data_IF_448824762355
#
_entry.id   IF_448824762355
#
_cell.length_a   1.000
_cell.length_b   1.000
_cell.length_c   1.000
_cell.angle_alpha   90.00
_cell.angle_beta   90.00
_cell.angle_gamma   90.00
#
_symmetry.space_group_name_H-M   'P 1'
#
loop_
_entity.id
_entity.type
_entity.pdbx_description
1 polymer ?
#
# COMPACT_ATOMS: atom_id res chain seq x y z
N UNK A 1 19.41 -21.83 18.86
CA UNK A 1 20.67 -20.76 17.96
C UNK A 1 21.63 -20.80 18.61
N UNK A 2 22.84 -20.26 17.60
CA UNK A 2 24.09 -20.22 17.29
C UNK A 2 24.55 -18.90 16.63
N UNK A 3 25.46 -18.65 17.85
CA UNK A 3 26.06 -17.14 17.09
C UNK A 3 27.87 -17.11 17.14
N UNK A 4 28.71 -17.52 15.65
CA UNK A 4 30.11 -17.74 15.85
C UNK A 4 30.52 -18.98 16.34
N UNK A 5 29.42 -20.22 16.16
CA UNK A 5 29.65 -21.00 16.28
C UNK A 5 29.34 -21.72 17.86
N UNK A 6 28.76 -20.51 18.63
CA UNK A 6 28.38 -20.54 20.22
C UNK A 6 26.97 -21.20 20.39
N UNK A 7 26.25 -21.72 20.86
CA UNK A 7 25.41 -21.66 21.48
C UNK A 7 24.65 -20.48 22.32
N UNK A 8 23.31 -20.04 22.29
CA UNK A 8 22.92 -19.13 23.14
C UNK A 8 22.55 -20.00 24.22
N UNK A 9 23.14 -19.34 25.29
CA UNK A 9 23.08 -19.96 26.92
C UNK A 9 21.47 -19.30 27.73
N UNK A 10 20.60 -19.94 26.80
CA UNK A 10 19.29 -19.49 27.56
C UNK A 10 18.76 -21.35 27.46
N UNK A 11 17.45 -21.52 27.67
CA UNK A 11 16.55 -22.43 28.15
C UNK A 11 16.28 -22.26 26.54
N UNK A 12 16.71 -23.64 25.63
CA UNK A 12 15.42 -23.49 23.99
C UNK A 12 14.32 -23.27 24.07
N UNK A 13 13.19 -23.86 25.17
CA UNK A 13 11.88 -24.01 25.13
C UNK A 13 11.87 -22.21 25.21
N UNK A 14 12.45 -21.54 25.35
CA UNK A 14 12.36 -19.67 25.45
C UNK A 14 11.53 -19.82 23.76
N UNK A 15 12.57 -20.46 22.77
CA UNK A 15 11.87 -20.06 21.15
C UNK A 15 10.55 -20.93 21.31
N UNK A 16 9.91 -21.65 21.97
CA UNK A 16 8.76 -22.14 21.79
C UNK A 16 7.29 -21.23 22.56
N UNK A 17 7.52 -20.55 22.95
CA UNK A 17 6.40 -19.62 23.50
C UNK A 17 5.19 -19.90 22.93
N UNK A 18 4.28 -19.64 23.61
CA UNK A 18 2.37 -19.28 23.40
C UNK A 18 2.57 -20.10 21.39
N UNK A 19 2.56 -19.84 20.88
CA UNK A 19 2.50 -20.86 19.21
C UNK A 19 3.67 -21.35 18.72
N UNK A 20 4.87 -21.14 19.27
CA UNK A 20 6.09 -22.08 19.28
C UNK A 20 6.85 -20.71 18.11
N UNK A 21 7.67 -21.44 17.53
CA UNK A 21 8.24 -21.07 16.03
C UNK A 21 7.83 -20.71 15.11
N UNK A 22 7.30 -20.19 14.54
CA UNK A 22 6.29 -19.50 13.62
C UNK A 22 6.79 -19.26 12.35
N UNK A 23 6.90 -19.89 11.08
CA UNK A 23 7.33 -19.48 9.90
C UNK A 23 6.65 -18.71 9.16
N UNK A 24 6.36 -17.49 8.74
CA UNK A 24 5.32 -16.59 8.35
C UNK A 24 6.04 -15.58 6.93
N UNK A 25 5.65 -15.52 5.98
CA UNK A 25 5.68 -14.91 5.02
C UNK A 25 4.95 -13.84 4.96
N UNK A 26 3.93 -13.73 5.64
CA UNK A 26 3.23 -12.12 5.58
C UNK A 26 4.50 -11.25 6.73
N UNK A 27 5.42 -11.91 7.46
CA UNK A 27 6.48 -10.80 8.16
C UNK A 27 7.35 -10.56 7.42
N UNK A 28 7.84 -8.90 7.52
CA UNK A 28 9.42 -9.23 6.83
C UNK A 28 10.42 -9.39 7.41
N UNK A 29 10.35 -9.20 8.81
CA UNK A 29 11.48 -9.11 9.42
C UNK A 29 11.56 -10.91 10.75
N UNK A 30 12.31 -11.22 11.58
CA UNK A 30 11.99 -11.70 12.63
C UNK A 30 11.95 -11.32 13.72
N UNK A 31 10.91 -11.50 14.81
CA UNK A 31 10.98 -11.61 16.08
C UNK A 31 11.06 -12.82 17.02
N UNK A 32 11.56 -12.30 18.08
CA UNK A 32 12.23 -13.36 19.07
C UNK A 32 11.96 -13.17 20.22
N UNK A 33 10.99 -14.06 21.31
CA UNK A 33 10.69 -13.14 22.76
C UNK A 33 11.78 -12.51 23.37
N UNK A 34 11.68 -11.90 24.72
CA UNK A 34 12.49 -10.95 25.31
C UNK A 34 13.60 -11.68 25.51
N UNK A 35 13.69 -12.32 26.62
CA UNK A 35 15.20 -13.21 26.78
C UNK A 35 16.21 -13.84 25.68
N UNK A 36 15.22 -14.24 24.14
CA UNK A 36 15.94 -15.10 23.72
C UNK A 36 16.63 -13.76 22.74
N UNK A 37 16.07 -12.92 22.46
CA UNK A 37 16.59 -11.12 22.11
C UNK A 37 17.81 -10.96 22.47
N UNK A 38 17.49 -10.88 23.56
CA UNK A 38 18.49 -10.54 24.84
C UNK A 38 20.08 -11.00 24.69
N UNK A 39 19.87 -12.44 24.62
CA UNK A 39 20.88 -12.88 24.36
C UNK A 39 21.65 -13.02 23.11
N UNK A 40 20.32 -12.78 21.76
CA UNK A 40 21.09 -12.88 20.59
C UNK A 40 21.57 -11.62 20.65
N UNK A 41 20.71 -10.90 20.93
CA UNK A 41 22.01 -9.29 20.72
C UNK A 41 23.34 -9.07 21.45
N UNK A 42 23.23 -9.71 22.61
CA UNK A 42 24.43 -9.42 23.03
C UNK A 42 26.05 -10.77 22.84
N UNK A 43 25.14 -11.91 22.17
CA UNK A 43 26.35 -12.93 21.35
C UNK A 43 26.33 -11.86 19.89
N UNK A 44 25.78 -11.35 18.95
CA UNK A 44 25.85 -10.43 17.79
C UNK A 44 26.91 -9.20 18.24
N UNK A 45 26.74 -8.76 18.82
CA UNK A 45 27.46 -7.40 19.96
C UNK A 45 28.91 -7.49 20.16
N UNK A 46 29.16 -8.82 20.55
CA UNK A 46 30.70 -9.42 21.23
C UNK A 46 31.31 -9.68 19.73
N UNK A 47 30.56 -10.37 18.97
CA UNK A 47 31.45 -10.54 17.37
C UNK A 47 31.89 -9.39 16.44
N UNK A 48 31.02 -8.33 16.40
CA UNK A 48 31.15 -6.89 15.46
C UNK A 48 31.45 -6.10 16.34
N UNK A 49 33.01 -5.97 17.05
CA UNK A 49 32.91 -5.00 17.82
C UNK A 49 33.98 -4.29 17.22
N UNK A 50 34.67 -4.60 15.97
CA UNK A 50 35.35 -3.94 14.89
C UNK A 50 34.60 -2.63 14.13
N UNK A 51 33.04 -2.92 13.99
CA UNK A 51 32.53 -2.16 13.56
C UNK A 51 31.84 -0.64 14.17
N UNK A 52 31.27 0.33 13.97
CA UNK A 52 30.56 1.23 14.64
C UNK A 52 29.09 1.34 14.59
N UNK A 53 28.81 1.38 15.68
CA UNK A 53 27.24 1.51 16.27
C UNK A 53 26.86 2.81 15.41
N UNK A 54 25.63 2.90 14.85
CA UNK A 54 25.12 4.02 14.35
C UNK A 54 23.10 3.87 14.82
N UNK A 55 23.10 5.03 14.54
CA UNK A 55 21.35 5.05 14.62
C UNK A 55 20.44 4.25 13.67
N UNK A 56 19.51 4.09 13.48
CA UNK A 56 18.50 3.86 12.46
C UNK A 56 18.33 5.08 11.70
N UNK A 57 17.99 4.04 10.03
CA UNK A 57 17.67 5.14 9.29
C UNK A 57 16.44 5.57 9.32
N UNK A 58 14.83 5.42 10.28
CA UNK A 58 13.74 6.12 11.04
C UNK A 58 14.34 6.26 12.68
N UNK A 59 14.28 7.65 12.98
CA UNK A 59 14.56 7.97 14.13
C UNK A 59 13.89 7.13 15.38
N UNK A 60 12.36 7.08 13.86
CA UNK A 60 10.99 6.64 15.23
C UNK A 60 11.23 5.16 16.02
N UNK A 61 12.49 4.35 15.31
CA UNK A 61 12.48 3.19 15.62
C UNK A 61 13.85 3.01 15.95
N UNK A 62 13.99 1.96 17.04
CA UNK A 62 15.50 1.58 18.00
C UNK A 62 16.24 1.04 17.36
N UNK A 63 16.10 0.82 15.84
CA UNK A 63 17.34 -0.27 15.18
C UNK A 63 18.75 -0.22 15.73
N UNK A 64 19.35 -1.55 15.69
CA UNK A 64 20.37 -1.68 16.21
C UNK A 64 21.25 -1.83 14.79
N UNK A 65 22.14 -0.27 14.45
CA UNK A 65 22.69 -0.69 13.03
C UNK A 65 24.18 -0.39 13.48
N UNK A 66 25.03 -0.98 12.52
CA UNK A 66 26.58 -0.77 11.72
C UNK A 66 26.95 -0.51 11.05
N UNK A 67 27.56 0.46 10.64
CA UNK A 67 28.66 1.27 9.68
C UNK A 67 30.29 0.84 9.46
N UNK A 68 30.87 0.53 8.64
CA UNK A 68 32.29 0.21 8.51
C UNK A 68 32.24 -1.09 7.63
N UNK A 69 30.69 -1.68 7.37
CA UNK A 69 31.24 -2.94 7.02
C UNK A 69 31.35 -3.01 5.30
N UNK A 70 31.26 -2.11 5.14
CA UNK A 70 31.68 -1.94 3.62
C UNK A 70 29.95 -2.15 2.59
N UNK A 71 30.02 -1.86 0.85
CA UNK A 71 29.11 -1.74 -0.19
C UNK A 71 28.51 -3.42 -0.38
N UNK A 72 29.96 -4.14 -0.56
CA UNK A 72 29.80 -5.50 -1.30
C UNK A 72 29.24 -6.37 -0.10
N UNK A 73 28.19 -6.82 -0.69
CA UNK A 73 27.50 -7.53 0.18
C UNK A 73 28.22 -9.52 0.75
N UNK A 74 28.84 -9.49 -0.86
CA UNK A 74 29.83 -10.98 -0.47
C UNK A 74 31.10 -11.26 0.61
N UNK A 75 31.35 -9.38 0.91
CA UNK A 75 32.31 -9.50 2.00
C UNK A 75 31.97 -9.63 3.56
N UNK A 76 30.56 -9.32 3.72
CA UNK A 76 29.79 -9.47 4.91
C UNK A 76 29.66 -10.03 5.99
N UNK A 77 30.45 -11.79 5.52
CA UNK A 77 30.51 -12.71 6.11
C UNK A 77 32.15 -12.30 7.12
N UNK A 78 32.76 -11.23 6.70
CA UNK A 78 33.78 -11.02 7.16
C UNK A 78 33.60 -10.25 8.43
N UNK A 79 32.49 -9.48 8.44
CA UNK A 79 32.57 -8.59 8.80
C UNK A 79 31.41 -8.55 10.32
N UNK A 80 30.63 -9.53 9.91
CA UNK A 80 29.43 -10.02 10.80
C UNK A 80 29.53 -11.66 11.13
N UNK A 81 28.98 -12.32 12.00
CA UNK A 81 28.47 -13.75 12.75
C UNK A 81 28.03 -14.74 11.74
N UNK A 82 28.69 -15.45 11.81
CA UNK A 82 27.19 -16.57 11.35
C UNK A 82 26.67 -16.93 12.04
N UNK A 83 25.21 -17.19 11.70
CA UNK A 83 24.29 -17.35 13.25
C UNK A 83 23.19 -19.03 12.37
N UNK A 84 23.24 -19.57 13.21
CA UNK A 84 22.67 -21.10 12.93
C UNK A 84 21.26 -21.18 13.72
N UNK A 85 20.05 -21.64 13.50
CA UNK A 85 19.18 -21.91 13.46
C UNK A 85 19.06 -23.40 13.45
N UNK A 86 19.27 -24.46 15.00
CA UNK A 86 19.08 -25.48 15.06
C UNK A 86 17.50 -26.13 15.77
N UNK A 87 17.10 -27.23 15.08
CA UNK A 87 15.58 -27.71 14.66
C UNK A 87 16.23 -28.74 15.82
N UNK A 88 14.96 -29.57 16.75
CA UNK A 88 14.85 -30.37 17.64
C UNK A 88 15.87 -31.44 16.89
N UNK A 89 15.06 -32.14 15.73
CA UNK A 89 15.87 -33.16 15.13
C UNK A 89 17.49 -33.29 14.61
N UNK A 90 18.16 -32.22 14.90
CA UNK A 90 19.58 -32.07 15.41
C UNK A 90 20.35 -31.21 14.00
N UNK A 91 19.10 -31.25 12.62
CA UNK A 91 19.04 -30.15 11.77
C UNK A 91 19.66 -28.77 12.17
N UNK A 92 20.35 -28.11 11.40
CA UNK A 92 20.25 -26.53 11.34
C UNK A 92 20.46 -25.83 10.29
N UNK A 93 19.74 -24.92 10.00
CA UNK A 93 19.63 -23.76 9.21
C UNK A 93 20.93 -22.91 9.39
N UNK A 94 21.66 -22.55 8.55
CA UNK A 94 22.48 -21.44 8.76
C UNK A 94 21.74 -20.25 8.04
N UNK A 95 22.04 -19.26 8.91
CA UNK A 95 21.96 -17.81 8.21
C UNK A 95 23.05 -16.71 7.57
N UNK A 96 23.33 -16.60 6.48
CA UNK A 96 24.49 -15.44 6.26
C UNK A 96 24.05 -13.97 6.51
N UNK A 97 25.08 -13.38 6.51
CA UNK A 97 24.32 -11.95 7.01
C UNK A 97 23.39 -11.02 6.03
N UNK A 98 23.00 -11.79 5.40
CA UNK A 98 21.84 -11.32 4.25
C UNK A 98 20.73 -11.36 4.92
N UNK A 99 20.67 -13.00 5.65
CA UNK A 99 19.61 -13.44 6.52
C UNK A 99 18.86 -12.76 7.34
N UNK A 100 19.85 -11.49 8.10
CA UNK A 100 19.48 -11.05 9.63
C UNK A 100 19.88 -10.11 9.97
N UNK A 101 19.81 -9.11 8.29
CA UNK A 101 20.78 -7.63 8.58
C UNK A 101 19.93 -7.16 7.10
N UNK A 102 19.15 -6.10 7.50
CA UNK A 102 18.98 -4.89 6.09
C UNK A 102 19.70 -3.63 6.38
N UNK A 103 20.06 -3.47 4.82
CA UNK A 103 20.67 -2.29 4.58
C UNK A 103 20.27 -0.77 5.12
N UNK A 104 21.19 -0.07 5.58
CA UNK A 104 20.59 1.53 6.21
C UNK A 104 20.49 2.29 4.73
N UNK A 105 19.65 2.57 5.17
CA UNK A 105 18.94 3.84 3.66
C UNK A 105 19.78 4.84 3.29
N UNK A 106 20.11 5.40 4.90
CA UNK A 106 20.75 7.13 4.28
C UNK A 106 22.44 6.74 4.81
N UNK A 107 23.12 5.75 5.22
CA UNK A 107 24.48 5.27 5.02
C UNK A 107 25.57 4.51 4.82
N UNK A 108 25.83 4.78 3.55
CA UNK A 108 26.31 3.99 2.51
C UNK A 108 27.34 2.78 3.17
N UNK A 109 27.26 1.31 3.43
CA UNK A 109 27.78 0.11 3.72
C UNK A 109 27.74 -0.21 5.27
N UNK A 110 26.54 0.72 5.69
CA UNK A 110 25.58 0.38 7.07
C UNK A 110 25.04 -0.56 6.70
N UNK A 111 24.38 -1.27 7.62
CA UNK A 111 23.34 -2.58 8.31
C UNK A 111 22.97 -2.72 9.36
N UNK A 112 21.72 -3.17 9.21
CA UNK A 112 21.01 -3.07 10.40
C UNK A 112 20.25 -4.60 10.82
N UNK A 113 20.51 -4.52 12.10
CA UNK A 113 19.67 -6.32 12.31
C UNK A 113 18.28 -6.22 12.04
N UNK A 114 18.10 -6.76 11.51
CA UNK A 114 16.20 -7.26 10.55
C UNK A 114 15.65 -8.75 11.95
N UNK A 115 16.63 -8.78 13.63
CA UNK A 115 15.83 -9.55 14.13
C UNK A 115 15.20 -8.53 15.28
N UNK A 116 14.35 -8.81 16.04
CA UNK A 116 13.79 -7.85 16.84
C UNK A 116 13.72 -8.26 18.18
N UNK A 117 12.82 -7.58 18.61
CA UNK A 117 12.10 -8.39 20.29
C UNK A 117 10.58 -8.13 19.70
N UNK A 118 9.72 -9.52 19.86
CA UNK A 118 8.57 -9.56 19.74
C UNK A 118 7.99 -9.24 21.39
N UNK A 119 8.25 -7.65 21.44
CA UNK A 119 7.29 -6.99 22.35
C UNK A 119 7.36 -7.86 23.82
N UNK A 120 5.95 -8.28 24.49
CA UNK A 120 5.43 -9.44 25.18
C UNK A 120 4.80 -10.52 25.03
N UNK A 121 5.05 -10.31 23.55
CA UNK A 121 4.76 -11.97 22.87
C UNK A 121 5.70 -12.92 22.62
N UNK A 122 5.39 -14.12 23.67
CA UNK A 122 6.43 -14.66 23.55
C UNK A 122 6.43 -15.78 22.28
N UNK A 123 6.35 -15.70 21.51
CA UNK A 123 6.12 -16.84 20.18
C UNK A 123 7.14 -15.84 19.34
N UNK A 124 7.84 -17.04 19.20
CA UNK A 124 8.78 -16.83 17.43
C UNK A 124 8.61 -16.27 16.44
N UNK A 125 8.82 -15.38 15.77
CA UNK A 125 8.21 -15.75 14.59
C UNK A 125 9.68 -15.14 13.83
N UNK A 126 9.73 -16.31 12.10
CA UNK A 126 10.41 -15.98 11.30
C UNK A 126 10.10 -15.35 10.17
N UNK A 127 10.35 -14.26 10.06
CA UNK A 127 9.88 -13.59 8.78
C UNK A 127 10.82 -13.43 7.37
N UNK A 128 10.30 -12.77 6.14
CA UNK A 128 10.71 -12.96 5.08
C UNK A 128 12.49 -13.08 4.85
N UNK A 129 12.64 -12.22 5.85
CA UNK A 129 14.21 -11.59 5.88
C UNK A 129 15.28 -13.36 6.31
N UNK A 130 14.47 -13.80 7.11
CA UNK A 130 15.47 -15.38 7.66
C UNK A 130 15.34 -16.33 6.26
N UNK A 131 14.11 -16.08 5.22
CA UNK A 131 14.90 -16.88 4.10
C UNK A 131 14.93 -16.56 2.57
N UNK A 132 15.11 -15.51 2.95
CA UNK A 132 16.29 -14.81 1.66
C UNK A 132 16.87 -15.90 1.17
N UNK A 133 17.29 -15.96 -0.44
CA UNK A 133 18.09 -17.09 -1.29
C UNK A 133 17.59 -18.39 -0.35
N UNK A 134 16.95 -19.02 -0.07
CA UNK A 134 16.32 -19.85 0.50
C UNK A 134 14.97 -20.63 -0.01
N UNK A 135 14.95 -21.88 -0.66
CA UNK A 135 13.64 -22.04 -1.40
C UNK A 135 12.81 -23.08 -0.11
N UNK A 136 12.13 -22.54 0.22
CA UNK A 136 10.74 -23.38 1.32
C UNK A 136 9.86 -24.05 0.75
N UNK A 137 9.74 -25.54 1.27
CA UNK A 137 8.91 -26.10 0.80
C UNK A 137 8.14 -26.43 1.96
N UNK A 138 6.91 -26.63 2.09
CA UNK A 138 5.63 -26.97 3.05
C UNK A 138 5.22 -28.48 2.17
N UNK A 139 5.88 -29.47 3.47
CA UNK A 139 4.98 -30.84 2.91
C UNK A 139 3.81 -30.90 4.11
N UNK A 140 2.65 -30.58 3.95
CA UNK A 140 1.62 -30.87 4.69
C UNK A 140 1.25 -32.13 4.82
N UNK A 141 1.43 -33.34 3.88
CA UNK A 141 1.29 -34.30 3.58
C UNK A 141 2.07 -34.68 4.87
N UNK A 142 3.23 -34.91 4.87
CA UNK A 142 4.16 -35.37 5.86
C UNK A 142 4.80 -34.30 6.83
N UNK A 143 3.82 -33.33 7.48
CA UNK A 143 4.11 -32.18 8.62
C UNK A 143 5.50 -31.31 8.37
N UNK A 144 6.35 -31.81 7.37
CA UNK A 144 7.79 -30.93 7.53
C UNK A 144 7.66 -29.73 6.62
N UNK A 145 8.68 -29.02 6.99
CA UNK A 145 9.36 -27.69 5.91
C UNK A 145 11.03 -28.14 6.05
N UNK A 146 11.23 -28.01 4.32
CA UNK A 146 12.46 -28.26 3.77
C UNK A 146 12.99 -26.84 3.45
N UNK A 147 14.31 -26.33 3.98
CA UNK A 147 14.52 -25.52 3.61
C UNK A 147 15.77 -25.23 2.65
N UNK A 148 16.55 -24.99 1.49
CA UNK A 148 17.08 -25.30 0.87
C UNK A 148 18.06 -24.18 0.15
N UNK A 149 19.05 -23.43 1.06
CA UNK A 149 19.91 -22.63 0.32
C UNK A 149 20.05 -22.73 -1.26
N UNK A 150 20.25 -21.26 -1.42
CA UNK A 150 20.16 -20.93 -3.48
C UNK A 150 19.84 -19.91 -3.50
N UNK A 151 20.62 -19.51 -4.68
CA UNK A 151 20.54 -18.06 -5.17
C UNK A 151 19.21 -18.53 -5.61
N UNK A 152 18.31 -17.65 -5.44
CA UNK A 152 16.53 -17.66 -6.36
C UNK A 152 16.49 -16.93 -7.70
N UNK A 153 17.66 -16.32 -7.61
CA UNK A 153 17.50 -15.70 -9.35
C UNK A 153 17.70 -16.90 -10.51
N UNK A 154 18.94 -17.38 -10.13
CA UNK A 154 19.64 -18.39 -10.28
C UNK A 154 18.49 -20.39 -10.38
N UNK A 155 18.22 -19.83 -9.31
CA UNK A 155 16.90 -21.42 -9.45
C UNK A 155 15.99 -20.70 -10.15
N UNK A 156 15.07 -19.46 -10.33
CA UNK A 156 14.32 -19.01 -11.58
C UNK A 156 14.63 -19.10 -12.54
N UNK A 157 15.85 -18.85 -12.93
CA UNK A 157 16.44 -19.11 -14.45
C UNK A 157 16.49 -20.30 -14.93
N UNK A 158 16.99 -21.75 -14.28
CA UNK A 158 16.91 -23.08 -14.35
C UNK A 158 15.70 -23.77 -14.16
N UNK A 159 14.67 -23.08 -13.51
CA UNK A 159 13.08 -23.54 -13.81
C UNK A 159 12.31 -22.96 -14.92
N UNK A 160 12.69 -21.98 -15.35
CA UNK A 160 11.87 -22.00 -16.91
C UNK A 160 10.85 -21.25 -16.37
N UNK A 161 10.96 -21.06 -15.59
CA UNK A 161 8.99 -21.08 -15.10
C UNK A 161 8.83 -19.19 -15.74
N UNK A 162 7.76 -18.84 -16.44
CA UNK A 162 7.31 -17.58 -16.30
C UNK A 162 6.65 -16.88 -15.14
N UNK A 163 7.09 -15.92 -15.09
CA UNK A 163 6.78 -15.03 -13.95
C UNK A 163 5.56 -14.98 -13.16
N UNK A 164 5.27 -15.44 -12.47
CA UNK A 164 3.80 -16.10 -12.02
C UNK A 164 3.01 -14.71 -12.24
N UNK A 165 1.96 -14.75 -12.85
CA UNK A 165 0.34 -14.17 -13.22
C UNK A 165 0.43 -13.72 -11.97
N UNK A 166 -0.35 -12.27 -12.08
CA UNK A 166 -0.52 -11.50 -10.61
C UNK A 166 -1.78 -12.46 -10.16
N UNK A 167 -2.48 -12.71 -9.07
CA UNK A 167 -3.33 -13.60 -8.67
C UNK A 167 -4.33 -13.09 -9.54
N UNK A 168 -5.30 -13.85 -10.31
CA UNK A 168 -6.71 -13.14 -10.81
C UNK A 168 -7.37 -12.99 -9.80
N UNK A 169 -7.87 -11.82 -9.98
CA UNK A 169 -9.26 -11.17 -9.20
C UNK A 169 -10.19 -12.57 -9.35
N UNK A 170 -10.54 -12.81 -7.90
CA UNK A 170 -11.94 -13.81 -7.80
C UNK A 170 -13.20 -13.09 -8.25
N UNK A 171 -13.61 -13.44 -9.70
CA UNK A 171 -14.82 -13.34 -10.57
C UNK A 171 -15.26 -13.77 -9.56
N UNK A 172 -16.83 -13.30 -8.96
CA UNK A 172 -17.77 -13.52 -8.53
C UNK A 172 -18.36 -13.93 -9.50
N UNK A 173 -18.47 -14.83 -10.38
CA UNK A 173 -19.55 -15.52 -10.74
C UNK A 173 -21.01 -16.39 -10.13
N UNK A 174 -21.72 -15.08 -10.10
CA UNK A 174 -23.30 -15.06 -9.91
C UNK A 174 -23.49 -16.59 -10.99
N UNK A 175 -23.77 -17.34 -10.05
CA UNK A 175 -25.02 -18.70 -10.31
C UNK A 175 -25.43 -19.25 -9.03
N UNK A 176 -27.42 -19.03 -9.36
CA UNK A 176 -27.63 -19.37 -8.63
C UNK A 176 -28.08 -21.00 -9.16
N UNK A 177 -27.77 -21.91 -7.85
CA UNK A 177 -28.17 -23.24 -8.62
C UNK A 177 -27.87 -24.30 -6.99
N UNK A 178 -29.33 -24.30 -6.56
CA UNK A 178 -29.89 -25.16 -5.69
C UNK A 178 -29.42 -26.51 -5.63
N UNK A 179 -28.70 -27.02 -4.23
CA UNK A 179 -28.67 -28.39 -3.80
C UNK A 179 -27.91 -28.48 -2.77
N UNK A 180 -28.58 -29.23 -1.88
CA UNK A 180 -28.60 -29.28 -0.08
C UNK A 180 -27.47 -29.96 0.12
N UNK A 181 -26.62 -30.19 1.61
CA UNK A 181 -25.93 -30.64 2.50
C UNK A 181 -24.49 -30.78 2.36
N UNK A 182 -23.83 -30.66 3.59
CA UNK A 182 -24.17 -30.74 4.93
C UNK A 182 -23.22 -30.08 5.64
N UNK A 183 -23.74 -29.62 7.22
CA UNK A 183 -23.03 -29.33 8.27
C UNK A 183 -22.42 -30.37 9.02
N UNK A 184 -21.79 -29.95 10.33
CA UNK A 184 -21.23 -28.65 10.88
C UNK A 184 -19.67 -28.92 11.49
N UNK A 185 -18.99 -27.65 12.69
CA UNK A 185 -19.31 -27.01 13.26
C UNK A 185 -18.83 -25.99 13.55
N UNK A 186 -19.41 -24.68 13.69
CA UNK A 186 -19.12 -23.01 14.68
C UNK A 186 -18.14 -22.60 14.39
N UNK A 187 -17.90 -21.54 13.53
CA UNK A 187 -17.81 -20.09 14.12
C UNK A 187 -16.96 -20.29 15.06
N UNK A 188 -15.65 -19.13 14.65
CA UNK A 188 -14.72 -18.17 15.32
C UNK A 188 -15.12 -16.77 14.91
N UNK A 189 -15.73 -15.83 15.25
CA UNK A 189 -16.59 -14.43 15.35
C UNK A 189 -14.82 -13.43 14.98
N UNK A 190 -14.90 -13.28 13.28
CA UNK A 190 -13.54 -12.70 12.85
C UNK A 190 -14.76 -11.15 13.00
N UNK A 191 -14.34 -10.81 14.56
CA UNK A 191 -13.94 -9.23 14.74
C UNK A 191 -12.89 -8.52 14.92
N UNK A 192 -11.66 -8.59 14.04
CA UNK A 192 -10.51 -7.94 13.82
C UNK A 192 -10.48 -6.90 12.23
N UNK A 193 -11.27 -6.02 12.37
CA UNK A 193 -11.48 -5.53 11.06
C UNK A 193 -10.05 -4.69 11.49
N UNK A 194 -8.67 -5.10 10.53
CA UNK A 194 -7.74 -4.52 10.55
C UNK A 194 -8.10 -3.14 9.75
N UNK A 195 -8.22 -1.99 10.02
CA UNK A 195 -8.65 -0.59 9.37
C UNK A 195 -7.60 -0.97 8.11
N UNK A 196 -8.10 -1.27 7.25
CA UNK A 196 -7.69 -0.77 5.88
C UNK A 196 -7.30 0.40 5.74
N UNK A 197 -5.79 0.44 5.36
CA UNK A 197 -5.01 1.96 5.43
C UNK A 197 -5.61 2.22 4.11
N UNK A 198 -7.10 3.47 3.71
CA UNK A 198 -7.35 3.43 2.50
C UNK A 198 -6.63 4.88 2.23
N UNK A 199 -5.66 4.72 1.21
CA UNK A 199 -4.51 5.65 0.70
C UNK A 199 -5.35 6.39 -0.60
N UNK A 200 -5.10 7.88 -0.40
CA UNK A 200 -5.97 8.74 -1.35
C UNK A 200 -5.44 8.98 -2.50
N UNK A 201 -3.65 8.94 -2.19
CA UNK A 201 -2.75 9.01 -3.63
C UNK A 201 -1.39 8.67 -3.43
N UNK A 202 -0.59 8.28 -3.90
CA UNK A 202 1.07 8.00 -3.79
C UNK A 202 1.30 9.60 -4.28
N UNK A 203 2.54 10.30 -3.38
CA UNK A 203 3.91 10.89 -4.05
C UNK A 203 4.71 10.21 -4.06
N UNK A 204 5.24 10.47 -5.34
CA UNK A 204 7.13 9.94 -5.34
C UNK A 204 7.80 10.56 -6.06
N UNK A 205 9.06 10.93 -5.46
CA UNK A 205 9.89 11.61 -6.01
C UNK A 205 10.84 10.78 -6.55
N UNK A 206 11.26 11.40 -7.41
CA UNK A 206 12.62 10.24 -8.60
C UNK A 206 14.03 11.18 -9.47
N UNK A 207 15.07 10.65 -8.53
CA UNK A 207 16.25 11.32 -9.49
C UNK A 207 16.39 10.68 -10.84
N UNK A 208 16.36 10.83 -12.29
CA UNK A 208 16.93 10.59 -13.38
C UNK A 208 18.51 11.06 -13.91
N UNK A 209 19.10 10.54 -14.15
CA UNK A 209 21.01 10.43 -14.42
C UNK A 209 20.80 11.62 -15.79
N UNK A 210 20.00 11.30 -16.19
CA UNK A 210 19.53 12.48 -17.51
C UNK A 210 19.58 14.14 -17.02
N UNK A 211 20.11 15.61 -17.90
CA UNK A 211 19.77 16.61 -17.41
C UNK A 211 17.96 16.74 -17.68
N UNK A 212 17.83 18.13 -17.04
CA UNK A 212 16.31 18.44 -17.28
C UNK A 212 16.53 19.30 -18.37
N UNK A 213 17.22 19.71 -19.01
CA UNK A 213 16.44 19.97 -20.46
C UNK A 213 16.89 19.19 -21.85
N UNK A 214 17.27 18.33 -21.31
CA UNK A 214 16.88 17.05 -22.59
C UNK A 214 15.76 15.85 -22.10
N UNK A 215 15.51 16.02 -21.10
CA UNK A 215 14.11 15.38 -20.42
C UNK A 215 12.89 16.52 -20.62
N UNK A 216 12.69 17.43 -20.34
CA UNK A 216 11.79 18.36 -20.60
C UNK A 216 10.72 18.29 -21.61
N UNK A 217 11.32 18.17 -22.95
CA UNK A 217 10.17 17.90 -23.80
C UNK A 217 10.00 16.77 -23.91
N UNK A 218 10.42 15.36 -23.31
CA UNK A 218 10.50 14.11 -23.03
C UNK A 218 9.54 13.56 -21.92
N UNK A 219 8.53 14.63 -21.17
CA UNK A 219 8.05 14.45 -19.86
C UNK A 219 6.91 13.54 -19.81
N UNK A 220 5.90 13.97 -20.73
CA UNK A 220 4.74 13.59 -21.34
C UNK A 220 4.79 12.08 -21.90
N UNK A 221 5.96 11.62 -22.59
CA UNK A 221 6.08 10.05 -22.76
C UNK A 221 7.08 9.60 -21.95
N UNK A 222 7.49 10.15 -20.66
CA UNK A 222 8.03 9.85 -19.12
C UNK A 222 6.95 8.99 -18.50
N UNK A 223 5.84 9.83 -18.52
CA UNK A 223 4.67 9.52 -17.30
C UNK A 223 3.86 8.89 -18.57
N UNK A 224 4.06 8.58 -19.68
CA UNK A 224 3.05 6.97 -20.53
C UNK A 224 4.02 5.73 -20.04
N UNK A 225 5.11 5.85 -20.29
CA UNK A 225 6.15 4.75 -19.72
C UNK A 225 5.79 4.39 -18.31
N UNK A 226 6.01 5.32 -17.63
CA UNK A 226 6.03 5.18 -15.84
C UNK A 226 4.66 4.09 -15.84
N UNK A 227 3.20 4.78 -16.37
CA UNK A 227 2.16 4.27 -16.19
C UNK A 227 2.27 3.02 -17.02
N UNK A 228 2.94 2.39 -18.03
CA UNK A 228 2.50 1.26 -18.78
C UNK A 228 3.22 0.22 -17.71
N UNK A 229 4.86 0.44 -17.41
CA UNK A 229 5.59 -0.32 -16.60
C UNK A 229 4.71 -0.71 -14.90
N UNK A 230 4.35 0.38 -14.66
CA UNK A 230 3.57 0.08 -13.17
C UNK A 230 1.78 -0.43 -13.20
N UNK A 231 1.78 -0.78 -14.98
CA UNK A 231 0.45 -1.47 -15.14
C UNK A 231 -0.69 -0.35 -14.64
N UNK A 232 -0.39 0.61 -14.65
CA UNK A 232 -1.80 1.80 -14.25
C UNK A 232 -1.95 2.51 -15.65
N UNK A 233 -3.46 3.45 -15.49
CA UNK A 233 -3.82 4.38 -16.12
C UNK A 233 -2.83 5.61 -16.26
N UNK A 234 -2.42 6.17 -17.74
CA UNK A 234 -2.05 7.53 -17.72
C UNK A 234 -2.42 8.56 -16.78
N UNK A 235 -3.59 8.30 -16.77
CA UNK A 235 -4.87 9.36 -16.22
C UNK A 235 -4.58 9.41 -14.56
N UNK A 236 -3.73 8.42 -14.11
CA UNK A 236 -3.38 8.22 -12.86
C UNK A 236 -2.40 8.83 -12.13
N UNK A 237 -1.38 8.72 -13.84
CA UNK A 237 0.04 9.52 -12.95
C UNK A 237 0.02 11.18 -13.39
N UNK A 238 0.31 12.11 -12.32
CA UNK A 238 -0.11 13.45 -12.56
C UNK A 238 1.42 13.64 -12.19
N UNK A 239 2.24 14.56 -12.75
CA UNK A 239 3.32 15.29 -12.66
C UNK A 239 2.95 16.55 -11.69
N UNK A 240 3.81 16.86 -10.42
CA UNK A 240 3.81 17.59 -9.69
C UNK A 240 4.67 18.94 -9.29
N UNK A 241 6.15 18.18 -10.19
CA UNK A 241 7.11 19.32 -9.85
C UNK A 241 8.35 19.02 -11.27
N UNK A 242 9.09 19.39 -11.50
CA UNK A 242 10.35 19.10 -12.39
C UNK A 242 11.16 20.08 -12.33
N UNK A 243 12.33 19.39 -11.58
CA UNK A 243 13.23 20.50 -11.65
C UNK A 243 14.84 19.99 -11.99
N UNK A 244 15.78 20.41 -12.12
CA UNK A 244 17.13 20.10 -12.45
C UNK A 244 17.82 20.06 -11.15
N UNK A 245 18.92 19.13 -10.77
CA UNK A 245 19.42 19.34 -9.38
C UNK A 245 21.13 19.10 -10.08
N UNK A 246 22.30 19.53 -10.13
CA UNK A 246 23.38 19.40 -10.87
C UNK A 246 22.90 18.50 -12.41
N UNK A 247 23.50 17.58 -12.51
CA UNK A 247 23.75 16.98 -14.03
C UNK A 247 22.20 16.26 -13.96
N UNK A 248 21.40 15.95 -12.72
CA UNK A 248 20.37 14.85 -12.87
C UNK A 248 18.99 16.24 -12.47
N UNK A 249 17.61 15.29 -13.18
CA UNK A 249 16.56 15.53 -13.36
C UNK A 249 15.63 15.09 -11.85
N UNK A 250 14.90 15.77 -11.29
CA UNK A 250 14.40 15.43 -10.87
C UNK A 250 12.68 15.83 -10.48
N UNK A 251 12.31 14.78 -10.45
CA UNK A 251 10.81 14.49 -10.85
C UNK A 251 9.44 14.32 -9.75
N UNK A 252 9.25 14.58 -9.47
CA UNK A 252 7.85 14.22 -8.32
C UNK A 252 6.29 14.07 -9.24
N UNK A 253 6.45 12.95 -9.13
CA UNK A 253 4.94 11.97 -9.57
C UNK A 253 3.91 12.11 -8.66
N UNK A 254 2.54 12.00 -8.67
CA UNK A 254 1.43 11.41 -7.78
C UNK A 254 0.77 10.74 -8.56
N UNK A 255 0.51 9.52 -7.80
CA UNK A 255 -0.35 8.29 -8.46
C UNK A 255 -1.48 8.22 -7.88
N UNK A 256 -2.92 8.87 -8.66
CA UNK A 256 -3.84 8.43 -7.97
C UNK A 256 -5.00 6.94 -8.27
N UNK A 257 -5.65 7.18 -7.34
CA UNK A 257 -6.96 5.91 -7.68
C UNK A 257 -7.09 5.68 -9.29
N UNK A 258 -7.71 4.61 -9.39
CA UNK A 258 -8.31 4.61 -10.57
C UNK A 258 -9.58 5.05 -10.40
N UNK A 259 -10.11 6.16 -10.36
CA UNK A 259 -11.75 6.33 -11.19
C UNK A 259 -12.73 5.52 -11.26
N UNK A 260 -13.78 5.53 -10.59
CA UNK A 260 -14.31 6.32 -9.71
C UNK A 260 -13.92 6.02 -8.06
N UNK A 261 -13.23 5.25 -7.77
CA UNK A 261 -12.83 5.14 -6.99
C UNK A 261 -11.88 6.47 -6.35
N UNK A 262 -12.08 6.39 -5.12
CA UNK A 262 -11.45 7.78 -4.14
C UNK A 262 -10.52 7.79 -3.32
N UNK A 263 -9.68 6.08 -3.30
CA UNK A 263 -8.55 5.71 -2.48
C UNK A 263 -8.19 4.85 -3.30
N UNK A 264 -6.70 4.08 -3.34
CA UNK A 264 -6.23 3.11 -3.45
C UNK A 264 -5.85 2.13 -2.53
N UNK A 265 -5.95 0.36 -2.63
CA UNK A 265 -5.71 -0.02 -0.91
C UNK A 265 -4.26 -0.11 -0.93
N UNK A 266 -4.02 -0.24 -0.11
CA UNK A 266 -2.87 0.05 0.60
C UNK A 266 -1.98 -0.87 -0.09
N UNK A 267 -2.14 -2.23 -0.18
CA UNK A 267 -1.25 -3.21 -1.25
C UNK A 267 -0.57 -2.61 -2.47
N UNK A 268 -1.92 -2.35 -3.23
CA UNK A 268 -1.80 -1.06 -4.53
C UNK A 268 -0.60 -0.47 -4.38
N UNK A 269 -0.87 0.81 -3.48
CA UNK A 269 0.59 1.57 -2.78
C UNK A 269 1.45 0.72 -3.09
N UNK A 270 1.69 0.12 -2.23
CA UNK A 270 2.82 -1.01 -1.56
C UNK A 270 3.57 -1.50 -2.97
N UNK A 271 2.52 -2.18 -4.10
CA UNK A 271 3.56 -3.34 -5.34
C UNK A 271 3.92 -1.30 -5.82
N UNK A 272 3.22 -0.63 -6.27
CA UNK A 272 3.84 0.50 -7.18
C UNK A 272 5.16 1.14 -6.25
N UNK A 273 5.57 1.14 -5.28
CA UNK A 273 6.61 1.52 -4.11
C UNK A 273 7.64 0.32 -4.54
N UNK A 274 7.47 -0.65 -4.36
CA UNK A 274 8.31 -1.64 -4.80
C UNK A 274 9.06 -1.84 -5.96
N UNK A 275 7.59 -2.07 -6.49
CA UNK A 275 8.79 -1.78 -8.00
C UNK A 275 9.28 -0.37 -8.52
N UNK A 276 9.06 0.68 -8.22
CA UNK A 276 10.03 1.60 -8.08
C UNK A 276 11.82 1.67 -7.27
N UNK A 277 11.57 1.03 -5.96
CA UNK A 277 12.54 0.72 -4.91
C UNK A 277 13.22 -0.50 -5.57
N UNK A 278 12.77 -1.19 -6.33
CA UNK A 278 13.94 -2.78 -6.69
C UNK A 278 14.21 -2.26 -8.19
N UNK A 279 14.24 -1.31 -8.76
CA UNK A 279 14.47 -1.01 -10.00
C UNK A 279 13.73 -1.75 -11.49
N UNK A 280 12.61 -2.41 -10.85
CA UNK A 280 11.91 -2.35 -11.86
C UNK A 280 10.68 -2.08 -13.04
N UNK A 281 11.55 -0.56 -13.24
CA UNK A 281 10.86 0.26 -14.28
C UNK A 281 11.87 0.27 -14.91
N UNK A 282 11.66 -0.18 -16.55
CA UNK A 282 11.98 -0.49 -17.94
C UNK A 282 12.12 1.08 -18.29
N UNK A 283 13.25 1.87 -18.31
CA UNK A 283 12.98 3.03 -18.71
C UNK A 283 14.69 2.91 -20.06
N UNK A 284 14.08 3.35 -21.05
CA UNK A 284 14.71 3.04 -22.52
C UNK A 284 15.81 4.44 -22.03
N UNK A 285 16.89 4.34 -22.73
CA UNK A 285 18.27 4.69 -22.50
C UNK A 285 18.31 6.32 -22.19
N UNK A 286 17.22 6.85 -22.98
CA UNK A 286 17.33 8.33 -23.45
C UNK A 286 16.08 9.24 -21.95
N UNK A 287 16.09 8.20 -21.30
CA UNK A 287 15.64 8.81 -19.89
C UNK A 287 16.77 8.30 -19.06
N UNK A 288 17.44 7.54 -18.74
CA UNK A 288 18.99 7.40 -18.22
C UNK A 288 18.20 6.52 -17.27
N UNK A 289 19.16 6.27 -16.16
CA UNK A 289 18.82 5.33 -14.78
C UNK A 289 18.31 6.70 -13.95
N UNK A 290 16.97 5.49 -12.88
CA UNK A 290 16.33 6.17 -12.25
C UNK A 290 16.71 5.65 -10.43
N UNK A 291 16.28 6.44 -9.96
CA UNK A 291 16.34 5.87 -8.30
C UNK A 291 15.14 6.86 -7.73
N UNK A 292 14.68 6.07 -6.86
CA UNK A 292 13.75 6.80 -5.64
C UNK A 292 14.20 7.31 -4.56
N UNK A 293 14.15 8.58 -4.44
CA UNK A 293 14.89 9.34 -3.36
C UNK A 293 13.40 9.40 -2.05
N UNK A 294 12.23 9.34 -2.23
CA UNK A 294 11.37 9.28 -1.49
C UNK A 294 10.08 9.09 -2.01
N UNK A 295 9.18 8.86 -0.91
CA UNK A 295 7.75 8.43 -1.38
C UNK A 295 6.69 8.59 0.06
N UNK A 296 5.44 9.73 -0.10
CA UNK A 296 4.56 9.30 0.81
C UNK A 296 3.60 8.83 0.21
N UNK A 297 2.39 8.81 1.54
CA UNK A 297 0.54 8.28 1.70
C UNK A 297 0.31 9.62 1.84
N UNK A 298 -0.93 10.21 0.54
CA UNK A 298 -1.50 11.46 1.52
C UNK A 298 -2.96 10.30 1.62
N UNK A 299 -3.10 10.72 2.61
CA UNK A 299 -5.06 10.22 3.00
C UNK A 299 -6.00 11.09 2.03
N UNK A 300 -6.71 10.32 1.74
CA UNK A 300 -7.96 10.43 1.01
C UNK A 300 -8.56 11.74 1.83
N UNK A 301 -8.64 12.69 0.88
CA UNK A 301 -9.65 14.11 1.10
C UNK A 301 -10.84 13.22 1.55
N UNK A 302 -11.38 13.65 2.65
CA UNK A 302 -12.83 13.05 3.57
C UNK A 302 -13.66 14.46 2.77
N UNK A 303 -14.03 14.34 1.47
CA UNK A 303 -14.95 15.23 1.32
C UNK A 303 -16.53 15.25 2.11
N UNK A 304 -16.70 16.87 2.58
CA UNK A 304 -17.95 16.69 3.68
C UNK A 304 -19.26 16.58 3.22
N UNK A 305 -20.22 15.64 3.88
CA UNK A 305 -21.57 15.07 3.34
C UNK A 305 -22.28 16.60 2.56
N UNK A 306 -21.96 17.85 2.75
CA UNK A 306 -22.34 18.47 2.03
C UNK A 306 -22.02 18.90 0.69
N UNK A 307 -20.35 18.71 0.42
CA UNK A 307 -20.16 18.70 -1.27
C UNK A 307 -20.81 17.33 -2.12
N UNK A 308 -21.23 15.82 -1.22
CA UNK A 308 -21.91 15.05 -2.32
C UNK A 308 -23.02 14.92 -2.42
N UNK A 309 -24.24 16.52 -1.47
CA UNK A 309 -25.12 16.09 -1.65
C UNK A 309 -25.55 17.54 -2.05
N UNK A 310 -25.17 18.17 -3.05
CA UNK A 310 -25.19 19.45 -3.29
C UNK A 310 -26.29 19.60 -4.19
N UNK A 311 -25.58 18.21 -5.37
CA UNK A 311 -26.46 18.05 -6.85
C UNK A 311 -27.70 17.63 -6.57
N UNK A 312 -27.66 16.94 -5.21
CA UNK A 312 -29.01 16.56 -5.16
C UNK A 312 -30.52 16.93 -4.38
N UNK A 313 -29.59 17.95 -3.55
CA UNK A 313 -30.73 18.77 -2.92
C UNK A 313 -30.93 20.36 -4.03
N UNK A 314 -30.38 20.54 -4.80
CA UNK A 314 -30.37 21.50 -6.06
C UNK A 314 -31.53 20.79 -7.35
N UNK A 315 -31.59 19.33 -7.34
CA UNK A 315 -32.16 18.52 -7.94
C UNK A 315 -33.64 18.97 -7.13
N UNK A 316 -33.98 18.12 -6.13
CA UNK A 316 -35.09 18.13 -4.94
C UNK A 316 -35.55 19.24 -5.22
N UNK A 317 -34.61 20.56 -5.05
CA UNK A 317 -35.23 21.86 -5.02
C UNK A 317 -35.94 22.45 -6.25
N UNK A 318 -35.33 21.90 -7.06
CA UNK A 318 -35.88 22.37 -8.60
C UNK A 318 -37.20 21.46 -8.81
N UNK A 319 -36.86 20.17 -8.32
CA UNK A 319 -38.64 19.33 -8.66
C UNK A 319 -39.95 20.10 -7.77
N UNK A 320 -39.36 20.55 -6.39
CA UNK A 320 -40.34 21.25 -5.59
C UNK A 320 -40.94 22.71 -6.21
N UNK A 321 -39.83 23.19 -7.22
CA UNK A 321 -40.18 24.67 -7.61
C UNK A 321 -41.58 24.37 -8.93
N UNK A 322 -40.92 23.13 -9.27
CA UNK A 322 -41.84 22.65 -11.12
C UNK A 322 -43.42 22.29 -10.47
N UNK A 323 -43.22 21.68 -9.62
CA UNK A 323 -44.62 20.83 -8.86
C UNK A 323 -45.29 22.19 -8.38
N UNK A 324 -44.65 23.16 -7.81
CA UNK A 324 -45.41 24.17 -7.06
C UNK A 324 -45.86 25.15 -8.00
N UNK A 325 -45.01 25.66 -9.30
CA UNK A 325 -45.39 26.18 -10.35
C UNK A 325 -46.44 25.75 -11.13
N UNK A 326 -46.34 24.41 -11.51
CA UNK A 326 -47.96 23.23 -12.24
C UNK A 326 -48.59 23.51 -11.29
N UNK A 327 -49.28 23.61 -9.79
CA UNK A 327 -50.06 23.79 -9.23
C UNK A 327 -50.55 25.10 -9.43
N UNK A 328 -49.80 26.18 -8.89
CA UNK A 328 -50.14 27.79 -9.02
C UNK A 328 -50.47 27.95 -10.28
N UNK A 329 -50.38 27.14 -11.44
CA UNK A 329 -50.71 27.44 -12.58
C UNK A 329 -52.46 26.68 -13.16
N UNK A 330 -52.08 25.35 -12.40
CA UNK A 330 -53.51 24.75 -12.51
C UNK A 330 -54.51 25.77 -11.67
N UNK A 331 -54.17 26.09 -10.71
CA UNK A 331 -55.21 27.09 -9.35
C UNK A 331 -55.59 28.26 -10.28
N UNK A 332 -54.08 28.92 -11.33
CA UNK A 332 -54.85 30.12 -11.96
C UNK A 332 -55.62 29.80 -13.22
N UNK A 333 -55.79 28.73 -13.74
CA UNK A 333 -56.53 28.35 -14.97
C UNK A 333 -57.74 27.54 -14.44
N UNK A 334 -57.97 27.53 -13.25
CA UNK A 334 -59.24 26.71 -12.55
C UNK A 334 -59.75 27.88 -12.12
N UNK A 335 -59.38 28.98 -11.21
CA UNK A 335 -60.13 30.24 -10.85
C UNK A 335 -60.12 31.48 -11.94
N UNK A 336 -59.67 31.10 -13.18
CA UNK A 336 -60.47 31.85 -14.31
C UNK A 336 -61.75 31.39 -15.01
N UNK A 337 -61.48 29.73 -14.76
CA UNK A 337 -62.93 29.39 -14.82
C UNK A 337 -63.80 29.11 -14.09
N UNK A 338 -63.75 29.63 -12.93
CA UNK A 338 -64.76 30.21 -12.59
C UNK A 338 -65.13 31.41 -12.60
N UNK A 339 -64.51 32.22 -13.47
CA UNK A 339 -65.27 33.67 -13.61
C UNK A 339 -66.68 33.79 -14.33
N UNK A 340 -67.85 33.79 -13.16
CA UNK A 340 -68.82 33.45 -13.90
C UNK A 340 -68.92 34.92 -15.08
N UNK A 341 -69.36 34.43 -16.08
CA UNK A 341 -70.07 34.83 -17.27
C UNK A 341 -71.03 36.19 -16.70
N UNK A 342 -70.57 37.55 -16.47
CA UNK A 342 -71.25 38.37 -16.62
C UNK A 342 -72.58 38.88 -17.08
N UNK A 343 -73.42 38.42 -17.00
CA UNK A 343 -74.63 38.39 -17.16
C UNK A 343 -75.51 39.67 -17.05
N UNK A 344 -75.44 40.90 -18.38
CA UNK A 344 -76.09 41.92 -18.28
C UNK A 344 -77.51 41.88 -18.07
N UNK A 345 -78.13 42.62 -17.24
CA UNK A 345 -79.62 42.38 -17.16
C UNK A 345 -79.96 43.78 -17.83
N UNK A 346 -80.90 43.87 -18.49
CA UNK A 346 -81.85 44.74 -19.50
C UNK A 346 -82.90 45.66 -18.70
N UNK A 347 -82.81 46.93 -19.06
CA UNK A 347 -83.19 47.99 -18.53
C UNK A 347 -83.03 48.70 -17.14
N UNK A 348 -82.70 49.77 -17.17
CA UNK A 348 -83.87 51.07 -16.34
C UNK A 348 -82.76 51.76 -16.40
N UNK A 349 -83.58 53.33 -16.94
CA UNK A 349 -83.52 54.62 -16.68
C UNK A 349 -82.29 55.57 -17.02
N UNK A 350 -82.35 56.17 -18.29
CA UNK A 350 -81.63 57.18 -18.45
C UNK A 350 -81.98 58.55 -17.85
N UNK A 351 -81.47 59.46 -17.39
CA UNK A 351 -82.04 60.44 -16.90
C UNK A 351 -81.76 61.33 -17.67
N UNK A 352 -82.80 61.98 -17.91
CA UNK A 352 -82.91 63.25 -19.01
C UNK A 352 -81.72 64.57 -19.12
N UNK A 353 -81.51 64.62 -20.39
CA UNK A 353 -80.89 65.92 -20.83
C UNK A 353 -81.61 67.38 -20.27
N UNK A 354 -81.49 67.99 -19.30
CA UNK A 354 -82.02 69.37 -19.41
C UNK A 354 -80.48 70.35 -20.20
N UNK A 355 -81.52 71.02 -21.23
CA UNK A 355 -80.69 72.12 -21.98
C UNK A 355 -81.44 73.01 -21.40
N UNK A 356 -80.19 74.51 -20.62
CA UNK A 356 -81.24 75.88 -20.79
C UNK A 356 -80.79 76.91 -21.44
N UNK A 357 -81.58 77.72 -22.08
CA UNK A 357 -82.02 78.24 -23.29
C UNK A 357 -80.86 79.58 -23.03
N UNK A 358 -80.71 79.86 -24.46
CA UNK A 358 -80.40 81.81 -24.75
C UNK A 358 -79.73 82.51 -24.14
#
# INVERSE_FOLDING_TARGET
MYVAGKKLSINPRVFDGKHGTVLDSGTTYAYLPEEAFKAFKHAVMNEVRSLKKIDGPDPNYKDICFSGAGSDISKLPKAFPSIEMAFSNGQKLSLSPENYLFRHSKVRGAYCLGIFQNGKDPTTLLGGIVVRNTLVTYDRENERIGFWKTNCSELWDRLGVPSAPPPLPSELTNQNSTANMALPPAEIPRNITSEEIKVGYLTVYLSLSKNYSDLKPKISEFNKLVAQELRIKISQVQLLNFSSSGNESLIKLAIFPMKPAYYMQNATAMEIVSSLAEHRLHLPEKFGSYKLLEWSVETPQKRTWWQQNVMAIVVALAVVAILGLSASLGWFIWTRRQSPMSYKPVNIASPEQELQPL
#
